data_IF_086471097976
#
_entry.id   IF_086471097976
#
_cell.length_a   1.000
_cell.length_b   1.000
_cell.length_c   1.000
_cell.angle_alpha   90.00
_cell.angle_beta   90.00
_cell.angle_gamma   90.00
#
_symmetry.space_group_name_H-M   'P 1'
#
loop_
_entity.id
_entity.type
_entity.pdbx_description
1 polymer ?
#
# COMPACT_ATOMS: atom_id res chain seq x y z
N UNK A 1 -23.87 7.44 -3.39
CA UNK A 1 -22.99 7.06 -3.79
C UNK A 1 -22.58 5.57 -3.15
N UNK A 2 -22.22 4.66 -4.39
CA UNK A 2 -21.47 3.38 -3.50
C UNK A 2 -20.21 3.53 -3.00
N UNK A 3 -20.16 2.96 -2.06
CA UNK A 3 -18.54 3.24 -1.17
C UNK A 3 -17.52 2.57 -2.88
N UNK A 4 -16.35 2.93 -2.78
CA UNK A 4 -15.81 1.96 -3.92
C UNK A 4 -14.99 1.21 -2.96
N UNK A 5 -15.32 -0.41 -3.90
CA UNK A 5 -14.84 -1.67 -3.04
C UNK A 5 -13.05 -2.36 -3.19
N UNK A 6 -12.72 -2.23 -2.11
CA UNK A 6 -11.24 -2.80 -2.57
C UNK A 6 -11.34 -3.74 -3.80
N UNK A 7 -10.11 -3.93 -4.69
CA UNK A 7 -9.85 -4.60 -5.71
C UNK A 7 -8.88 -5.76 -5.43
N UNK A 8 -8.25 -5.81 -4.26
CA UNK A 8 -7.97 -7.17 -3.72
C UNK A 8 -8.33 -8.26 -2.97
N UNK A 9 -8.14 -9.06 -3.04
CA UNK A 9 -9.06 -10.06 -1.28
C UNK A 9 -7.66 -10.86 -0.60
N UNK A 10 -8.49 -10.84 1.00
CA UNK A 10 -7.08 -11.75 1.79
C UNK A 10 -6.67 -12.55 1.24
N UNK A 11 -7.31 -13.61 0.66
CA UNK A 11 -6.98 -14.80 0.20
C UNK A 11 -5.81 -14.33 -0.81
N UNK A 12 -5.75 -13.54 -1.96
CA UNK A 12 -4.49 -13.22 -2.55
C UNK A 12 -3.65 -12.46 -1.89
N UNK A 13 -4.13 -11.55 -1.03
CA UNK A 13 -2.82 -10.67 -0.32
C UNK A 13 -2.04 -11.89 0.93
N UNK A 14 -2.75 -12.98 0.94
CA UNK A 14 -1.97 -14.24 1.98
C UNK A 14 -1.38 -15.08 0.90
N UNK A 15 -1.68 -15.36 -0.46
CA UNK A 15 -1.09 -16.19 -1.36
C UNK A 15 0.28 -14.96 -1.70
N UNK A 16 0.00 -14.11 -1.51
CA UNK A 16 1.33 -13.37 -2.15
C UNK A 16 2.22 -13.16 -1.01
N UNK A 17 2.36 -12.89 0.04
CA UNK A 17 2.90 -13.01 0.93
C UNK A 17 2.82 -14.01 2.43
N UNK A 18 2.85 -15.13 2.12
CA UNK A 18 2.32 -15.86 3.57
C UNK A 18 3.29 -15.98 4.72
N UNK A 19 4.15 -15.75 4.53
CA UNK A 19 5.38 -15.58 5.64
C UNK A 19 5.05 -14.42 6.72
N UNK A 20 4.36 -13.27 5.99
CA UNK A 20 4.52 -11.97 6.26
C UNK A 20 3.29 -11.67 6.85
N UNK A 21 2.23 -12.32 6.50
CA UNK A 21 0.90 -12.14 7.12
C UNK A 21 0.25 -13.31 8.02
N UNK A 22 1.13 -14.36 8.25
CA UNK A 22 0.83 -16.00 8.94
C UNK A 22 0.14 -15.10 10.21
N UNK A 23 0.55 -14.45 11.21
CA UNK A 23 -0.28 -14.30 12.31
C UNK A 23 -1.09 -12.52 12.38
N UNK A 24 -1.20 -12.47 11.02
CA UNK A 24 -1.92 -10.89 10.99
C UNK A 24 -3.43 -11.21 10.97
N UNK A 25 -4.13 -10.70 12.01
CA UNK A 25 -5.70 -11.01 11.43
C UNK A 25 -6.31 -10.64 10.50
N UNK A 26 -7.15 -11.30 9.95
CA UNK A 26 -7.75 -10.60 8.77
C UNK A 26 -8.78 -9.36 9.02
N UNK A 27 -8.90 -8.88 10.11
CA UNK A 27 -9.64 -7.44 10.22
C UNK A 27 -8.66 -6.27 10.18
N UNK A 28 -7.35 -6.88 10.51
CA UNK A 28 -6.12 -5.95 10.67
C UNK A 28 -6.27 -5.83 8.75
N UNK A 29 -5.90 -6.93 7.90
CA UNK A 29 -5.57 -7.19 6.64
C UNK A 29 -6.98 -6.22 6.12
N UNK A 30 -7.72 -6.30 6.09
CA UNK A 30 -9.48 -5.43 5.53
C UNK A 30 -8.96 -4.17 5.90
N UNK A 31 -9.07 -3.69 6.87
CA UNK A 31 -8.41 -2.30 7.36
C UNK A 31 -7.67 -1.52 6.28
N UNK A 32 -5.92 -2.55 6.43
CA UNK A 32 -5.19 -1.97 5.60
C UNK A 32 -5.26 -2.34 4.07
N UNK A 33 -6.09 -3.25 3.45
CA UNK A 33 -6.54 -3.06 2.09
C UNK A 33 -7.32 -1.74 1.67
N UNK A 34 -8.20 -1.36 2.53
CA UNK A 34 -9.14 -0.04 2.76
C UNK A 34 -8.30 0.89 2.32
N UNK A 35 -7.35 0.74 2.88
CA UNK A 35 -6.54 2.22 2.99
C UNK A 35 -5.64 2.64 1.89
N UNK A 36 -5.35 1.22 1.62
CA UNK A 36 -4.31 1.16 0.22
C UNK A 36 -5.13 1.39 -1.41
N UNK A 37 -6.32 1.01 -0.71
CA UNK A 37 -7.80 1.29 -2.06
C UNK A 37 -7.86 2.78 -2.26
N UNK A 38 -7.77 3.19 -1.23
CA UNK A 38 -8.28 4.77 -1.16
C UNK A 38 -6.95 5.70 -1.77
N UNK A 39 -5.66 5.42 -1.45
CA UNK A 39 -4.50 5.54 -1.61
C UNK A 39 -4.21 5.10 -3.23
N UNK A 40 -4.36 4.18 -3.97
CA UNK A 40 -4.60 3.74 -5.61
C UNK A 40 -5.50 4.57 -6.54
N UNK A 41 -6.35 5.08 -5.62
CA UNK A 41 -7.34 5.62 -6.29
C UNK A 41 -6.52 7.30 -6.69
N UNK A 42 -6.42 7.67 -5.38
CA UNK A 42 -5.57 8.78 -5.36
C UNK A 42 -4.23 9.10 -6.29
N UNK A 43 -3.71 8.39 -6.36
CA UNK A 43 -2.20 7.82 -7.09
C UNK A 43 -2.75 8.06 -8.34
N UNK A 44 -3.76 7.78 -8.78
CA UNK A 44 -4.28 8.21 -10.04
C UNK A 44 -4.31 6.85 -11.21
N UNK A 45 -3.80 5.78 -10.54
CA UNK A 45 -3.78 4.82 -11.69
C UNK A 45 -5.02 4.54 -12.37
N UNK A 46 -5.07 4.30 -13.58
CA UNK A 46 -6.10 4.26 -14.68
C UNK A 46 -6.98 3.27 -14.18
N UNK A 47 -8.13 3.38 -15.04
CA UNK A 47 -8.90 1.83 -14.55
C UNK A 47 -8.88 1.48 -16.02
N UNK A 48 -8.54 1.73 -17.12
CA UNK A 48 -8.60 1.28 -18.30
C UNK A 48 -7.18 1.42 -19.15
N UNK A 49 -6.31 0.71 -18.77
CA UNK A 49 -5.22 0.42 -19.73
C UNK A 49 -5.47 -0.27 -21.00
N UNK A 50 -5.51 -0.65 -22.15
CA UNK A 50 -5.56 -0.84 -22.90
C UNK A 50 -4.04 -1.61 -23.64
N UNK A 51 -3.64 -3.10 -23.64
CA UNK A 51 -2.64 -3.24 -23.94
C UNK A 51 -3.10 -4.67 -25.17
N UNK A 52 -2.51 -4.38 -26.65
CA UNK A 52 -3.37 -4.96 -27.88
C UNK A 52 -5.21 -5.05 -27.31
N UNK A 53 -5.06 -5.84 -27.31
CA UNK A 53 -7.09 -5.95 -27.42
C UNK A 53 -7.75 -6.30 -26.01
N UNK A 54 -6.43 -6.17 -24.72
CA UNK A 54 -6.75 -5.93 -23.58
C UNK A 54 -6.97 -5.25 -23.02
N UNK A 55 -7.92 -4.99 -21.75
CA UNK A 55 -7.89 -3.97 -20.62
C UNK A 55 -7.62 -4.75 -19.68
N UNK A 56 -5.98 -4.28 -19.04
CA UNK A 56 -5.39 -4.65 -17.73
C UNK A 56 -5.93 -3.70 -16.65
N UNK A 57 -6.21 -2.79 -17.11
CA UNK A 57 -6.70 -1.44 -15.99
C UNK A 57 -6.96 -2.15 -14.28
N UNK A 58 -7.94 -2.63 -14.46
CA UNK A 58 -8.32 -3.12 -12.96
C UNK A 58 -7.42 -4.37 -12.37
N UNK A 59 -6.45 -5.04 -13.40
CA UNK A 59 -5.56 -6.04 -12.82
C UNK A 59 -4.07 -4.90 -11.93
N UNK A 60 -4.29 -4.05 -12.96
CA UNK A 60 -2.53 -3.20 -12.52
C UNK A 60 -3.30 -2.40 -10.74
N UNK A 61 -4.71 -1.69 -11.17
CA UNK A 61 -5.05 -1.65 -9.84
C UNK A 61 -4.94 -2.21 -8.53
N UNK A 62 -5.16 -4.02 -8.68
CA UNK A 62 -5.86 -4.86 -7.94
C UNK A 62 -4.14 -5.07 -7.48
N UNK A 63 -3.05 -5.30 -8.86
CA UNK A 63 -1.89 -5.30 -7.82
C UNK A 63 -1.13 -4.32 -7.05
N UNK A 64 -1.74 -3.01 -7.60
CA UNK A 64 -1.28 -2.04 -6.83
C UNK A 64 -1.37 -1.80 -5.12
N UNK A 65 -3.04 -1.50 -5.19
CA UNK A 65 -3.44 -2.31 -3.86
C UNK A 65 -2.89 -3.37 -3.01
N UNK A 66 -2.97 -4.41 -3.86
CA UNK A 66 -2.24 -5.37 -2.53
C UNK A 66 -0.82 -5.31 -2.60
N UNK A 67 0.02 -4.54 -3.16
CA UNK A 67 1.74 -4.35 -2.40
C UNK A 67 1.80 -3.43 -1.96
N UNK A 68 0.47 -2.13 -1.99
CA UNK A 68 0.53 -1.23 -0.64
C UNK A 68 0.01 -1.80 0.27
N UNK A 69 -0.53 -3.06 0.41
CA UNK A 69 -1.24 -3.50 1.88
C UNK A 69 -0.18 -4.21 2.73
N UNK A 70 0.48 -4.84 1.47
CA UNK A 70 1.47 -5.82 1.95
C UNK A 70 2.80 -5.12 2.48
N UNK A 71 3.06 -3.30 1.83
CA UNK A 71 3.90 -2.54 2.21
C UNK A 71 3.67 -1.85 3.40
N UNK A 72 2.19 -1.97 3.99
CA UNK A 72 2.05 -0.52 5.09
C UNK A 72 2.12 -1.69 6.00
N UNK A 73 1.88 -3.18 5.73
CA UNK A 73 1.98 -4.15 7.12
C UNK A 73 4.02 -4.30 7.20
N UNK A 74 4.18 -4.57 6.68
CA UNK A 74 6.10 -4.21 6.69
C UNK A 74 6.13 -3.09 7.72
N UNK A 75 5.28 -1.92 7.78
CA UNK A 75 6.03 -0.55 8.37
C UNK A 75 5.74 -0.71 9.99
N UNK A 76 4.59 -2.12 10.34
CA UNK A 76 3.72 -2.20 11.63
C UNK A 76 4.58 -3.02 12.20
N UNK A 77 5.56 -3.42 10.99
CA UNK A 77 6.36 -4.94 12.34
C UNK A 77 7.51 -3.81 12.98
N UNK A 78 8.35 -4.31 13.79
CA UNK A 78 9.57 -3.54 15.17
C UNK A 78 10.50 -3.21 14.40
N UNK A 79 10.49 -4.35 13.05
CA UNK A 79 11.62 -4.31 12.48
C UNK A 79 11.78 -3.20 11.33
N UNK A 80 11.38 -2.33 11.34
CA UNK A 80 11.29 -1.29 10.79
C UNK A 80 11.78 0.45 11.43
N UNK A 81 11.51 -0.38 12.91
CA UNK A 81 11.64 1.13 13.70
C UNK A 81 13.28 0.83 14.47
N UNK A 82 14.34 1.19 14.01
CA UNK A 82 15.35 1.60 14.14
C UNK A 82 15.32 2.67 15.91
N UNK A 83 14.38 2.56 16.99
CA UNK A 83 14.26 3.28 18.06
C UNK A 83 14.19 1.98 19.45
N UNK A 84 15.02 1.99 20.42
CA UNK A 84 14.48 1.35 21.41
C UNK A 84 13.08 1.40 21.98
N UNK A 85 12.52 0.83 22.87
CA UNK A 85 11.29 1.42 23.18
C UNK A 85 11.33 1.46 24.48
N UNK A 86 11.10 2.85 25.05
CA UNK A 86 10.58 3.14 26.31
C UNK A 86 9.18 4.29 26.07
N UNK A 87 8.22 3.19 26.56
CA UNK A 87 7.02 4.06 27.10
C UNK A 87 5.99 5.00 26.16
N UNK A 88 4.34 4.52 26.21
CA UNK A 88 3.12 5.17 26.11
C UNK A 88 3.06 6.39 25.75
N UNK A 89 1.84 6.49 24.87
CA UNK A 89 0.56 7.53 24.66
C UNK A 89 1.07 7.85 23.60
N UNK A 90 -0.13 8.13 22.74
CA UNK A 90 -0.27 9.06 21.76
C UNK A 90 0.36 8.77 20.04
N UNK A 91 -1.09 7.85 19.34
CA UNK A 91 -1.18 7.55 18.38
C UNK A 91 -0.19 8.75 17.64
N UNK A 92 0.78 8.05 16.95
CA UNK A 92 1.92 8.09 16.29
C UNK A 92 1.23 8.72 14.40
N UNK A 93 1.16 9.35 14.51
CA UNK A 93 0.86 9.97 13.41
C UNK A 93 1.51 10.14 12.56
N UNK A 94 2.13 9.08 11.39
CA UNK A 94 3.80 9.05 11.12
C UNK A 94 3.37 9.73 9.54
N UNK A 95 3.35 11.31 9.75
CA UNK A 95 3.12 11.76 8.60
C UNK A 95 4.36 11.81 8.03
N UNK A 96 4.42 10.88 6.62
CA UNK A 96 5.43 10.88 6.06
C UNK A 96 5.40 11.99 4.86
N UNK A 97 5.83 13.27 5.15
CA UNK A 97 6.04 14.30 4.50
C UNK A 97 7.61 15.13 4.55
N UNK A 98 8.22 14.91 3.57
CA UNK A 98 8.79 16.29 2.75
C UNK A 98 9.66 15.58 1.54
N UNK A 99 9.31 15.07 0.49
CA UNK A 99 9.93 16.17 -0.88
C UNK A 99 11.81 14.79 -1.29
N UNK A 100 12.52 14.05 -0.22
CA UNK A 100 13.28 13.08 -0.12
C UNK A 100 13.03 12.12 0.64
N UNK A 101 12.31 12.00 1.40
CA UNK A 101 11.99 10.54 2.01
C UNK A 101 10.60 10.00 1.54
N UNK A 102 9.80 10.56 0.75
CA UNK A 102 9.46 9.27 0.21
C UNK A 102 9.72 7.95 -0.98
N UNK A 103 10.85 8.55 -1.64
CA UNK A 103 11.55 6.94 -1.83
C UNK A 103 12.26 6.40 -1.14
N UNK A 104 12.48 6.78 0.01
CA UNK A 104 12.84 5.86 0.97
C UNK A 104 12.01 5.15 1.84
N UNK A 105 10.92 6.07 2.32
CA UNK A 105 9.47 4.90 3.02
C UNK A 105 9.24 3.66 1.44
N UNK A 106 8.85 4.48 0.23
CA UNK A 106 8.24 3.17 -0.75
C UNK A 106 9.65 2.24 -0.91
N UNK A 107 10.46 2.71 -0.69
CA UNK A 107 11.76 1.72 -1.33
C UNK A 107 12.13 0.74 -0.19
N UNK A 108 11.71 0.81 1.36
CA UNK A 108 11.94 -0.02 2.70
C UNK A 108 11.62 -0.71 2.58
N UNK A 109 10.43 -1.49 1.96
CA UNK A 109 10.14 -3.07 1.91
C UNK A 109 10.28 -3.65 0.08
N UNK A 110 10.27 -4.60 -0.28
CA UNK A 110 9.92 -5.47 -1.61
C UNK A 110 8.80 -4.86 -2.42
N UNK A 111 7.69 -4.71 -1.62
CA UNK A 111 6.58 -4.58 -1.56
C UNK A 111 6.11 -3.03 -2.26
N UNK A 112 7.08 -2.57 -1.13
CA UNK A 112 6.77 -0.90 -1.84
C UNK A 112 7.45 -0.66 -2.97
N UNK A 113 8.41 -1.42 -3.09
CA UNK A 113 8.98 -0.90 -4.75
C UNK A 113 8.62 -1.63 -5.66
N UNK A 114 7.73 -2.93 -5.76
CA UNK A 114 6.76 -3.36 -6.42
C UNK A 114 5.60 -2.20 -6.33
N UNK A 115 5.17 -2.06 -5.58
CA UNK A 115 3.83 -0.71 -5.59
C UNK A 115 4.66 0.64 -6.77
N UNK A 116 5.75 1.02 -6.08
CA UNK A 116 6.90 2.20 -6.62
C UNK A 116 6.93 1.63 -8.22
N UNK A 117 6.88 0.63 -8.91
CA UNK A 117 7.31 0.42 -10.10
C UNK A 117 5.72 0.38 -10.69
N UNK A 118 4.80 0.14 -10.30
CA UNK A 118 3.68 0.12 -11.30
C UNK A 118 3.25 1.43 -11.36
N UNK A 119 3.44 2.27 -9.75
CA UNK A 119 3.19 3.97 -10.00
C UNK A 119 3.66 4.55 -11.18
N UNK A 120 4.67 4.55 -10.87
CA UNK A 120 5.67 5.21 -11.88
C UNK A 120 5.56 4.65 -13.36
N UNK A 121 4.53 3.09 -13.87
CA UNK A 121 4.54 3.12 -15.13
C UNK A 121 3.28 3.54 -15.81
N UNK A 122 2.25 3.66 -14.14
CA UNK A 122 1.24 3.52 -14.91
C UNK A 122 0.51 4.73 -14.09
N UNK A 123 0.83 5.36 -13.20
CA UNK A 123 0.23 5.91 -12.02
C UNK A 123 0.46 7.81 -12.61
N UNK A 124 -0.17 8.70 -12.01
CA UNK A 124 -0.22 10.02 -12.16
C UNK A 124 1.43 10.53 -11.70
N UNK A 125 2.58 9.97 -12.26
CA UNK A 125 4.20 9.99 -12.10
C UNK A 125 4.55 11.51 -11.93
N UNK A 126 3.70 12.51 -11.37
CA UNK A 126 4.17 13.42 -10.91
C UNK A 126 3.89 14.16 -9.46
N UNK A 127 3.71 13.36 -8.80
CA UNK A 127 2.65 13.56 -7.43
C UNK A 127 2.64 12.77 -7.08
N UNK A 128 2.99 12.24 -5.44
CA UNK A 128 2.53 10.71 -5.02
C UNK A 128 1.51 11.46 -4.10
N UNK A 129 0.86 10.72 -3.55
CA UNK A 129 -0.52 11.44 -2.33
C UNK A 129 0.03 10.76 -0.84
N UNK A 130 -0.12 11.76 -0.56
CA UNK A 130 0.43 11.13 1.11
C UNK A 130 -0.57 10.22 1.87
N UNK A 131 -0.10 9.49 2.57
CA UNK A 131 -0.53 8.44 3.44
C UNK A 131 -0.65 9.20 4.81
N UNK A 132 -1.62 8.68 5.42
CA UNK A 132 -1.74 9.15 6.92
C UNK A 132 -1.92 7.71 7.10
N UNK A 133 -0.99 7.05 7.81
CA UNK A 133 -1.10 5.42 9.13
C UNK A 133 -1.53 6.51 10.22
N UNK A 134 -2.92 6.05 10.63
CA UNK A 134 -3.50 6.00 12.04
C UNK A 134 -2.93 4.67 12.57
N UNK A 135 -2.40 4.85 13.71
CA UNK A 135 -1.98 3.34 14.34
C UNK A 135 -2.84 3.44 15.63
#
# INVERSE_FOLDING_TARGET
MAASQVLTTIDQVKATAPDLVEDVPDATLTQLMGDAHVEVLGDGFPAHIIVGDEDIGQAIREQAERYLTLHLLTMDDESGRGIQSEQVDVLKTTYFSKNMQNTKWINSSIWGRMYWKLWKQYGKGDNFNFIVVQH
#
